data_IF_015967763484
#
_entry.id   IF_015967763484
#
_cell.length_a   1.000
_cell.length_b   1.000
_cell.length_c   1.000
_cell.angle_alpha   90.00
_cell.angle_beta   90.00
_cell.angle_gamma   90.00
#
_symmetry.space_group_name_H-M   'P 1'
#
loop_
_entity.id
_entity.type
_entity.pdbx_description
1 polymer ?
#
# COMPACT_ATOMS: atom_id res chain seq x y z
N UNK A 1 6.91 -5.81 16.77
CA UNK A 1 6.73 -7.21 16.04
C UNK A 1 7.94 -7.36 14.68
N UNK A 2 8.85 -8.44 14.07
CA UNK A 2 9.73 -7.83 13.21
C UNK A 2 8.28 -9.13 12.09
N UNK A 3 8.19 -7.97 11.09
CA UNK A 3 7.21 -8.34 10.21
C UNK A 3 8.11 -9.63 9.27
N UNK A 4 7.47 -10.75 9.43
CA UNK A 4 8.14 -11.43 8.45
C UNK A 4 7.88 -11.62 7.23
N UNK A 5 9.64 -11.84 6.36
CA UNK A 5 9.24 -11.59 4.95
C UNK A 5 8.89 -12.44 4.13
N UNK A 6 7.92 -11.88 3.25
CA UNK A 6 7.27 -12.40 2.60
C UNK A 6 7.69 -13.01 1.39
N UNK A 7 7.21 -14.23 1.02
CA UNK A 7 8.09 -14.94 -0.29
C UNK A 7 7.09 -14.38 -1.45
N UNK A 8 7.30 -13.81 -1.98
CA UNK A 8 6.92 -12.88 -3.48
C UNK A 8 6.73 -14.08 -4.24
N UNK A 9 7.33 -15.33 -4.74
CA UNK A 9 7.27 -16.33 -5.42
C UNK A 9 6.38 -17.21 -5.23
N UNK A 10 5.81 -17.17 -4.01
CA UNK A 10 4.68 -18.43 -3.44
C UNK A 10 3.32 -17.40 -3.97
N UNK A 11 3.10 -16.32 -4.78
CA UNK A 11 2.01 -15.39 -4.72
C UNK A 11 1.40 -15.20 -6.24
N UNK A 12 0.32 -15.30 -6.61
CA UNK A 12 0.27 -14.56 -7.82
C UNK A 12 -0.20 -13.43 -7.73
N UNK A 13 1.47 -12.50 -7.90
CA UNK A 13 1.25 -10.71 -8.15
C UNK A 13 0.67 -10.51 -9.05
N UNK A 14 -0.22 -9.17 -9.05
CA UNK A 14 -0.63 -8.64 -9.77
C UNK A 14 0.37 -7.04 -10.20
N UNK A 15 0.50 -6.24 -11.02
CA UNK A 15 1.00 -4.97 -10.34
C UNK A 15 0.71 -4.15 -11.53
N UNK A 16 0.65 -2.88 -11.11
CA UNK A 16 0.31 -1.64 -11.61
C UNK A 16 0.98 -0.09 -11.61
N UNK A 17 1.10 0.23 -12.51
CA UNK A 17 2.27 1.09 -12.45
C UNK A 17 1.54 2.70 -12.08
N UNK A 18 1.64 3.17 -11.00
CA UNK A 18 0.86 4.15 -10.27
C UNK A 18 1.37 5.98 -11.02
N UNK A 19 2.60 5.98 -10.88
CA UNK A 19 2.93 7.02 -11.50
C UNK A 19 4.46 6.85 -12.61
N UNK A 20 4.53 7.57 -13.46
CA UNK A 20 5.97 7.30 -14.24
C UNK A 20 6.42 9.13 -14.52
N UNK A 21 7.46 9.30 -13.48
CA UNK A 21 7.91 10.79 -13.80
C UNK A 21 9.41 10.67 -14.49
N UNK A 22 9.55 11.77 -15.30
CA UNK A 22 10.81 12.15 -16.18
C UNK A 22 11.36 13.14 -15.67
N UNK A 23 12.80 12.76 -14.86
CA UNK A 23 14.11 13.61 -14.16
C UNK A 23 15.22 13.60 -14.62
N UNK A 24 15.35 15.21 -14.70
CA UNK A 24 16.10 15.59 -15.95
C UNK A 24 17.41 15.58 -14.94
N UNK A 25 18.94 15.36 -15.04
CA UNK A 25 19.68 15.81 -14.06
C UNK A 25 20.88 16.65 -14.99
N UNK A 26 20.61 17.92 -14.69
CA UNK A 26 22.46 19.00 -15.25
C UNK A 26 23.52 18.37 -14.89
N UNK A 27 24.47 17.61 -15.50
CA UNK A 27 25.78 17.26 -14.95
C UNK A 27 27.01 17.90 -16.49
N UNK A 28 28.08 18.27 -15.53
CA UNK A 28 28.81 19.08 -16.55
C UNK A 28 29.02 18.13 -17.73
N UNK A 29 28.94 18.69 -18.82
CA UNK A 29 28.94 18.01 -20.05
C UNK A 29 27.40 17.71 -20.53
N UNK A 30 26.06 17.96 -20.05
CA UNK A 30 25.19 17.44 -20.59
C UNK A 30 23.78 17.63 -19.68
N UNK A 31 22.78 16.67 -20.09
CA UNK A 31 21.39 16.19 -19.49
C UNK A 31 21.46 14.98 -19.47
N UNK A 32 21.31 14.43 -18.01
CA UNK A 32 21.07 13.10 -18.18
C UNK A 32 19.70 12.86 -17.51
N UNK A 33 18.85 12.29 -18.91
CA UNK A 33 17.51 11.84 -18.38
C UNK A 33 17.07 10.37 -17.56
N UNK A 34 16.48 10.29 -16.34
CA UNK A 34 15.94 9.28 -16.13
C UNK A 34 14.64 9.46 -15.57
N UNK A 35 14.14 8.39 -15.61
CA UNK A 35 12.68 8.17 -15.47
C UNK A 35 12.73 7.27 -13.89
N UNK A 36 11.20 7.55 -13.20
CA UNK A 36 11.38 6.94 -11.77
C UNK A 36 9.85 6.80 -11.84
N UNK A 37 9.75 5.24 -11.31
CA UNK A 37 8.62 4.82 -12.06
C UNK A 37 8.19 4.42 -10.58
N UNK A 38 6.68 4.32 -10.17
CA UNK A 38 5.93 3.76 -8.60
C UNK A 38 5.25 2.77 -9.31
N UNK A 39 5.53 1.86 -8.69
CA UNK A 39 4.44 0.18 -8.84
C UNK A 39 4.39 -0.10 -7.62
N UNK A 40 2.45 -0.61 -7.70
CA UNK A 40 2.45 -1.45 -7.39
C UNK A 40 2.15 -2.80 -6.96
N UNK A 41 2.66 -3.43 -6.13
CA UNK A 41 2.19 -5.04 -6.73
C UNK A 41 1.16 -5.35 -5.63
N UNK A 42 0.18 -6.24 -5.54
CA UNK A 42 -0.31 -7.10 -4.90
C UNK A 42 -0.82 -8.67 -5.01
N UNK A 43 -1.59 -9.42 -4.35
CA UNK A 43 -2.15 -10.69 -4.62
C UNK A 43 -3.78 -10.59 -4.78
N UNK A 44 -4.36 -9.41 -4.37
CA UNK A 44 -6.21 -9.57 -4.16
C UNK A 44 -6.50 -10.60 -2.86
N UNK A 45 -5.58 -10.67 -1.89
CA UNK A 45 -5.57 -11.55 -0.93
C UNK A 45 -5.19 -11.32 0.16
N UNK A 46 -4.87 -10.03 0.47
CA UNK A 46 -4.53 -9.11 1.80
C UNK A 46 -2.39 -8.58 1.68
N UNK A 47 -2.21 -9.13 0.29
CA UNK A 47 -0.61 -8.86 0.07
C UNK A 47 -0.83 -7.73 -0.63
N UNK A 48 -0.06 -7.04 -0.25
CA UNK A 48 0.33 -5.34 -0.99
C UNK A 48 2.01 -4.68 -0.56
N UNK A 49 2.40 -4.38 -1.92
CA UNK A 49 3.33 -3.45 -1.70
C UNK A 49 3.43 -2.41 -2.56
N UNK A 50 4.79 -1.63 -2.39
CA UNK A 50 5.17 -0.69 -3.48
C UNK A 50 6.85 -0.28 -3.41
N UNK A 51 7.03 -0.28 -4.43
CA UNK A 51 8.61 0.30 -4.84
C UNK A 51 8.47 1.29 -6.24
N UNK A 52 9.88 2.31 -5.98
CA UNK A 52 10.30 2.91 -7.24
C UNK A 52 11.56 2.39 -7.50
N UNK A 53 11.55 2.08 -8.48
CA UNK A 53 12.51 1.99 -9.82
C UNK A 53 12.73 3.05 -10.54
N UNK A 54 13.91 3.51 -10.45
CA UNK A 54 14.78 4.33 -11.09
C UNK A 54 16.03 3.72 -12.65
N UNK A 55 15.83 4.37 -13.92
CA UNK A 55 16.06 3.81 -14.62
C UNK A 55 16.13 4.95 -15.70
N UNK A 56 17.34 4.57 -17.01
CA UNK A 56 17.37 5.45 -18.07
C UNK A 56 16.35 5.11 -19.36
N UNK A 57 15.48 3.94 -19.13
CA UNK A 57 14.23 3.91 -19.95
C UNK A 57 13.29 3.06 -19.09
N UNK A 58 12.04 3.58 -19.45
CA UNK A 58 10.63 3.18 -19.07
C UNK A 58 10.45 2.15 -18.35
N UNK A 59 10.90 0.81 -19.22
CA UNK A 59 10.59 -0.70 -18.88
C UNK A 59 11.23 -1.02 -17.91
N UNK A 60 12.42 -0.19 -18.15
CA UNK A 60 13.94 -1.17 -16.85
C UNK A 60 13.49 -0.21 -15.28
N UNK A 61 12.69 0.89 -15.47
CA UNK A 61 12.23 1.41 -14.46
C UNK A 61 11.18 0.85 -13.76
N UNK A 62 10.14 0.37 -14.25
CA UNK A 62 8.99 -0.61 -14.17
C UNK A 62 9.79 -1.82 -13.28
N UNK A 63 10.32 -2.35 -14.21
CA UNK A 63 10.65 -3.63 -13.69
C UNK A 63 11.56 -3.52 -12.17
N UNK A 64 12.37 -2.53 -11.88
CA UNK A 64 13.28 -2.42 -10.89
C UNK A 64 11.88 -1.79 -9.87
N UNK A 65 11.19 -1.12 -10.06
CA UNK A 65 9.96 -0.84 -8.74
C UNK A 65 9.32 -1.82 -8.60
N UNK A 66 9.05 -2.65 -9.33
CA UNK A 66 8.26 -4.33 -9.53
C UNK A 66 9.22 -4.97 -8.44
N UNK A 67 10.43 -4.78 -8.44
CA UNK A 67 11.69 -5.66 -7.74
C UNK A 67 11.35 -5.76 -6.18
N UNK A 68 11.83 -3.79 -5.95
CA UNK A 68 11.58 -3.59 -5.02
C UNK A 68 10.29 -3.65 -4.53
N UNK A 69 8.99 -3.56 -5.21
CA UNK A 69 7.79 -3.43 -4.19
C UNK A 69 7.60 -4.88 -3.75
N UNK A 70 7.90 -6.10 -4.31
CA UNK A 70 7.99 -7.90 -4.05
C UNK A 70 8.94 -7.68 -2.88
N UNK A 71 9.82 -6.91 -2.81
CA UNK A 71 10.12 -7.12 -1.45
C UNK A 71 10.03 -6.14 -0.14
N UNK A 72 9.41 -5.62 -0.53
CA UNK A 72 8.62 -4.55 0.62
C UNK A 72 7.19 -5.18 0.88
N UNK A 73 6.75 -6.28 0.45
CA UNK A 73 5.17 -6.49 1.14
C UNK A 73 4.85 -6.68 2.12
N UNK A 74 3.83 -6.38 2.48
CA UNK A 74 2.96 -6.40 3.71
C UNK A 74 1.30 -7.32 4.06
N UNK A 75 1.37 -8.14 4.74
CA UNK A 75 -0.16 -8.29 4.93
C UNK A 75 -1.44 -7.68 5.54
N UNK A 76 -1.86 -7.84 5.04
CA UNK A 76 -2.91 -6.29 5.65
C UNK A 76 -4.42 -7.10 5.82
N UNK A 77 -4.64 -6.94 7.16
CA UNK A 77 -5.71 -7.87 7.52
C UNK A 77 -6.89 -7.27 7.14
N UNK A 78 -7.61 -8.12 6.75
CA UNK A 78 -9.11 -7.75 6.30
C UNK A 78 -10.34 -8.75 7.56
N UNK A 79 -11.41 -8.01 7.27
CA UNK A 79 -12.53 -8.15 7.89
C UNK A 79 -13.65 -9.34 7.06
N UNK A 80 -14.52 -9.97 7.75
CA UNK A 80 -15.66 -10.65 6.80
C UNK A 80 -16.48 -10.08 5.72
N UNK A 81 -16.05 -8.62 5.76
CA UNK A 81 -16.61 -8.24 4.43
C UNK A 81 -16.03 -7.27 3.47
N UNK A 82 -14.79 -8.35 3.03
CA UNK A 82 -13.72 -7.53 2.28
C UNK A 82 -13.27 -5.83 3.05
N UNK A 83 -13.39 -5.61 3.96
CA UNK A 83 -12.95 -4.66 4.61
C UNK A 83 -11.72 -4.09 5.68
N UNK A 84 -11.22 -2.97 5.82
CA UNK A 84 -10.39 -3.00 7.09
C UNK A 84 -11.06 -3.46 8.50
N UNK A 85 -10.35 -3.72 9.49
CA UNK A 85 -10.52 -4.22 10.95
C UNK A 85 -11.15 -3.04 11.84
N UNK A 86 -10.40 -2.00 11.39
CA UNK A 86 -10.51 -0.43 11.77
C UNK A 86 -10.41 0.66 11.60
N UNK A 87 -10.64 1.86 11.97
CA UNK A 87 -10.28 2.94 11.20
C UNK A 87 -8.69 3.41 11.50
N UNK A 88 -7.84 4.36 10.87
CA UNK A 88 -7.06 4.30 11.13
C UNK A 88 -6.16 5.69 9.57
N UNK A 89 -5.29 5.77 10.52
CA UNK A 89 -5.16 7.47 10.29
C UNK A 89 -2.89 6.66 9.34
N UNK A 90 -3.17 6.43 8.58
CA UNK A 90 -1.94 6.26 8.03
C UNK A 90 -1.04 7.16 7.70
N UNK A 91 0.33 7.21 7.85
CA UNK A 91 1.18 8.53 7.57
C UNK A 91 2.38 8.37 7.01
N UNK A 92 3.37 9.27 6.22
CA UNK A 92 4.31 9.11 5.65
C UNK A 92 4.95 10.10 5.18
N UNK A 93 5.87 11.02 5.63
CA UNK A 93 6.20 12.56 5.45
C UNK A 93 4.45 13.11 5.61
N UNK A 94 4.68 13.91 5.18
CA UNK A 94 3.58 15.44 4.90
C UNK A 94 2.40 14.42 4.62
N UNK A 95 2.27 13.37 4.02
CA UNK A 95 0.91 12.87 3.53
C UNK A 95 0.32 11.95 4.67
N UNK A 96 -0.87 12.14 4.59
CA UNK A 96 -1.62 11.45 5.78
C UNK A 96 -2.37 10.91 5.09
N UNK A 97 -3.36 9.89 5.11
CA UNK A 97 -4.53 9.28 4.74
C UNK A 97 -5.54 8.31 5.43
N UNK A 98 -6.64 9.04 5.43
CA UNK A 98 -7.70 8.12 6.57
C UNK A 98 -8.34 7.19 6.01
N UNK A 99 -8.19 6.10 6.19
CA UNK A 99 -8.63 4.31 5.93
C UNK A 99 -10.11 4.99 7.03
N UNK A 100 -11.38 4.31 6.66
CA UNK A 100 -12.79 3.95 7.36
C UNK A 100 -13.25 2.90 6.89
N UNK A 101 -13.21 1.56 8.26
CA UNK A 101 -14.07 0.57 7.84
C UNK A 101 -15.64 1.23 7.22
N UNK A 102 -15.88 0.04 6.26
CA UNK A 102 -17.04 0.36 5.51
C UNK A 102 -17.91 -1.01 5.62
N UNK A 103 -18.99 -0.76 5.29
CA UNK A 103 -20.04 -2.25 5.16
C UNK A 103 -20.10 -2.70 3.64
N UNK A 104 -20.43 -3.69 3.57
CA UNK A 104 -20.57 -4.72 2.41
C UNK A 104 -21.77 -3.58 1.14
N UNK A 105 -21.18 -3.90 0.30
CA UNK A 105 -21.88 -2.95 -0.95
C UNK A 105 -21.75 -1.23 -1.01
N UNK A 106 -19.83 -0.61 -0.51
CA UNK A 106 -20.19 0.65 -0.30
C UNK A 106 -18.94 0.88 -1.20
N UNK A 107 -17.93 -0.38 -1.75
CA UNK A 107 -17.24 -0.42 -2.69
C UNK A 107 -15.80 0.39 -2.21
N UNK A 108 -14.96 0.62 -3.28
CA UNK A 108 -13.76 1.22 -3.16
C UNK A 108 -13.70 2.81 -3.27
N UNK A 109 -14.36 3.80 -1.81
CA UNK A 109 -14.19 5.07 -2.50
C UNK A 109 -12.69 5.64 -1.95
N UNK A 110 -11.53 5.50 -2.86
CA UNK A 110 -10.61 6.09 -2.67
C UNK A 110 -10.15 7.37 -3.72
N UNK A 111 -8.57 8.07 -3.27
CA UNK A 111 -7.96 8.82 -4.70
C UNK A 111 -7.19 8.00 -5.38
N UNK A 112 -6.93 8.27 -6.59
CA UNK A 112 -5.94 7.45 -7.44
C UNK A 112 -5.01 6.54 -6.50
N UNK A 113 -3.98 7.25 -6.26
CA UNK A 113 -2.30 6.47 -5.76
C UNK A 113 -2.88 5.41 -4.73
N UNK A 114 -3.92 5.98 -3.52
CA UNK A 114 -4.28 5.29 -2.74
C UNK A 114 -5.26 3.82 -2.93
N UNK A 115 -6.13 4.30 -4.21
CA UNK A 115 -6.94 3.37 -4.52
C UNK A 115 -6.04 2.09 -5.37
N UNK A 116 -5.32 2.25 -5.74
CA UNK A 116 -4.41 1.30 -6.29
C UNK A 116 -3.94 0.86 -5.63
N UNK A 117 -3.56 0.81 -4.37
CA UNK A 117 -2.83 -0.01 -3.10
C UNK A 117 -4.07 -0.89 -3.01
N UNK A 118 -5.20 -0.51 -2.47
CA UNK A 118 -6.43 -1.09 -2.13
C UNK A 118 -6.95 -1.92 -2.75
N UNK A 119 -7.04 -1.61 -3.94
CA UNK A 119 -7.71 -2.77 -5.17
C UNK A 119 -6.73 -4.38 -4.94
N UNK A 120 -5.41 -3.97 -5.43
CA UNK A 120 -4.46 -4.52 -5.11
C UNK A 120 -4.38 -5.27 -3.96
N UNK A 121 -4.38 -4.72 -2.57
CA UNK A 121 -4.95 -5.56 -1.38
C UNK A 121 -5.85 -6.65 -1.16
N UNK A 122 -7.15 -6.14 -1.97
CA UNK A 122 -8.42 -7.23 -2.04
C UNK A 122 -9.10 -6.50 -1.22
N UNK A 123 -9.10 -5.45 -0.88
CA UNK A 123 -9.83 -4.58 -0.06
C UNK A 123 -11.29 -4.28 -1.42
N UNK A 124 -12.33 -4.37 -0.64
CA UNK A 124 -13.56 -4.31 -1.82
C UNK A 124 -14.44 -3.07 -0.87
N UNK A 125 -14.43 -2.69 0.11
CA UNK A 125 -15.15 -1.90 1.21
C UNK A 125 -14.34 -1.15 1.78
N UNK A 126 -14.41 0.14 1.45
CA UNK A 126 -13.30 1.03 2.12
C UNK A 126 -13.91 2.49 2.12
N UNK A 127 -13.57 3.45 2.84
CA UNK A 127 -14.07 4.68 2.45
C UNK A 127 -12.31 5.35 3.12
N UNK A 128 -12.12 6.16 2.22
CA UNK A 128 -10.76 6.71 2.09
C UNK A 128 -10.30 8.18 1.85
N UNK A 129 -9.40 8.85 2.79
CA UNK A 129 -9.32 10.42 2.44
C UNK A 129 -7.96 11.19 2.31
N UNK A 130 -7.26 11.59 1.50
CA UNK A 130 -5.99 12.38 1.62
C UNK A 130 -6.08 13.52 2.00
N UNK A 131 -5.74 13.36 3.59
CA UNK A 131 -5.84 14.56 4.57
C UNK A 131 -4.34 15.85 4.48
N UNK A 132 -3.60 14.98 3.86
CA UNK A 132 -2.41 15.75 3.42
C UNK A 132 -1.83 16.30 2.29
N UNK A 133 -0.01 16.24 2.23
CA UNK A 133 0.19 16.24 0.52
C UNK A 133 -0.65 14.97 -0.17
N UNK A 134 -0.45 15.77 -1.49
CA UNK A 134 -1.34 14.73 -2.72
C UNK A 134 -0.10 14.55 -3.50
N UNK A 135 1.26 14.06 -3.14
CA UNK A 135 2.63 13.83 -3.63
C UNK A 135 2.13 11.87 -3.45
N UNK A 136 2.08 11.33 -5.23
CA UNK A 136 1.53 10.26 -4.96
C UNK A 136 2.43 9.28 -4.56
N UNK A 137 3.66 9.48 -4.48
CA UNK A 137 5.06 8.65 -4.23
C UNK A 137 4.39 8.56 -2.23
N UNK A 138 4.18 9.36 -1.71
CA UNK A 138 4.21 9.56 -0.13
C UNK A 138 2.42 9.15 0.13
N UNK A 139 1.76 9.92 -0.65
CA UNK A 139 0.24 9.03 -0.55
C UNK A 139 0.10 7.02 -0.87
N UNK A 140 0.75 6.76 -1.53
CA UNK A 140 0.71 5.32 -1.77
C UNK A 140 1.81 4.69 -0.41
N UNK A 141 2.51 5.50 0.00
CA UNK A 141 3.52 4.94 1.35
C UNK A 141 2.86 4.92 2.57
N UNK A 142 2.07 6.03 2.60
CA UNK A 142 1.26 6.21 3.79
C UNK A 142 -0.33 5.56 3.60
N UNK A 143 -0.25 4.86 2.46
CA UNK A 143 -1.53 3.91 2.61
C UNK A 143 -1.49 2.58 3.59
N UNK A 144 -0.10 2.61 2.52
CA UNK A 144 0.54 0.85 2.63
C UNK A 144 1.12 0.88 4.40
N UNK A 145 1.57 2.01 5.22
CA UNK A 145 1.89 2.12 6.44
C UNK A 145 0.74 1.88 7.51
N UNK A 146 -0.25 3.03 7.13
CA UNK A 146 -1.66 2.91 7.52
C UNK A 146 -2.34 0.60 7.51
N UNK A 147 -2.15 0.36 6.32
CA UNK A 147 -2.76 -0.83 5.85
C UNK A 147 -1.73 -1.76 6.94
N UNK A 148 -0.31 -1.83 7.18
CA UNK A 148 0.55 -2.56 8.10
C UNK A 148 0.08 -2.58 9.29
N UNK A 149 -0.81 -1.47 10.04
CA UNK A 149 -0.77 -1.05 11.28
C UNK A 149 -1.95 -1.67 11.76
N UNK A 150 -3.20 -2.42 11.03
CA UNK A 150 -4.19 -3.16 11.08
C UNK A 150 -4.04 -4.39 12.44
N UNK A 151 -4.97 -4.09 12.87
CA UNK A 151 -4.85 -5.33 13.76
C UNK A 151 -6.15 -6.48 13.71
N UNK A 152 -5.98 -7.48 13.93
CA UNK A 152 -7.41 -8.25 14.13
C UNK A 152 -7.90 -8.46 15.84
N UNK A 153 -8.63 -8.17 15.64
CA UNK A 153 -9.25 -8.85 16.89
C UNK A 153 -8.96 -10.02 17.74
N UNK A 154 -8.43 -11.02 17.07
CA UNK A 154 -7.95 -12.24 18.08
C UNK A 154 -6.30 -11.69 18.24
N UNK A 155 -5.54 -11.28 17.48
CA UNK A 155 -4.53 -10.64 17.49
C UNK A 155 -4.67 -9.80 19.26
N UNK A 156 -5.78 -8.95 19.03
CA UNK A 156 -5.43 -8.34 20.20
C UNK A 156 -5.91 -8.90 21.67
N UNK A 157 -7.07 -9.82 21.41
CA UNK A 157 -7.37 -10.55 22.45
C UNK A 157 -6.19 -11.53 23.09
N UNK A 158 -5.27 -12.17 22.41
CA UNK A 158 -4.48 -12.29 22.48
C UNK A 158 -3.28 -12.06 23.78
N UNK A 159 -3.20 -11.07 23.03
CA UNK A 159 -1.78 -9.72 23.87
C UNK A 159 -2.88 -9.31 25.63
N UNK A 160 -4.21 -9.24 25.13
CA UNK A 160 -4.89 -8.91 26.55
C UNK A 160 -5.22 -10.13 27.49
N UNK A 161 -4.94 -11.08 26.91
CA UNK A 161 -5.39 -12.16 27.55
C UNK A 161 -7.10 -12.28 27.58
N UNK A 162 -7.92 -11.69 27.06
CA UNK A 162 -9.20 -11.72 26.47
C UNK A 162 -9.69 -12.27 25.21
N UNK A 163 -10.89 -12.94 25.35
CA UNK A 163 -12.12 -13.13 24.23
C UNK A 163 -12.12 -12.05 23.36
N UNK A 164 -12.29 -12.50 22.02
CA UNK A 164 -12.54 -11.70 20.85
C UNK A 164 -13.87 -10.93 21.22
N UNK A 165 -15.16 -11.70 22.01
CA UNK A 165 -15.94 -10.84 22.23
C UNK A 165 -15.82 -10.19 23.28
N UNK A 166 -15.15 -10.00 23.95
CA UNK A 166 -14.58 -9.17 25.53
C UNK A 166 -14.23 -7.85 24.77
N UNK A 167 -13.16 -8.09 23.65
CA UNK A 167 -12.92 -6.85 22.68
C UNK A 167 -13.81 -6.33 21.73
N UNK A 168 -14.28 -6.82 20.99
CA UNK A 168 -15.25 -6.38 20.01
C UNK A 168 -16.63 -5.40 21.12
N UNK A 169 -17.09 -5.79 22.34
CA UNK A 169 -17.71 -5.54 23.32
C UNK A 169 -19.29 -5.75 23.75
#
# INVERSE_FOLDING_TARGET
>A
MKQERIDANQLELTEKVVSIKRVTKVVKGGRNMRFTALVVVGDGNGHVGAGLGKAAEIPEAIRKGKEEAMNKLIKVTLDENDSITHDYIGKFGSASVLLKKAPEGTGVIAGGPARAVIELAGIKNIRTKSLGSNNKQNVVLATIEGLSQLKAPEDVAKLRGKTVEEILG
#
